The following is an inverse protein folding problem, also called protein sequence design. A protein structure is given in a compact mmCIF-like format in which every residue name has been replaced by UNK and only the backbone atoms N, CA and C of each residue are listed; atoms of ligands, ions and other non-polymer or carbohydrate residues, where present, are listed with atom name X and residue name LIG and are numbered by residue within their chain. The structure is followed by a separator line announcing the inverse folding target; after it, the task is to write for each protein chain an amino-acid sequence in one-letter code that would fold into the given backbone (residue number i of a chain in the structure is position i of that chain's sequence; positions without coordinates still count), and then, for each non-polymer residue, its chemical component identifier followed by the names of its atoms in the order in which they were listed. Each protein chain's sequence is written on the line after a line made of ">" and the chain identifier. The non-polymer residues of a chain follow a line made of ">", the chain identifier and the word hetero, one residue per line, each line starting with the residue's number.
data_IF_784906966285
#
_entry.id   IF_784906966285
#
_cell.length_a   1.000
_cell.length_b   1.000
_cell.length_c   1.000
_cell.angle_alpha   90.00
_cell.angle_beta   90.00
_cell.angle_gamma   90.00
#
_symmetry.space_group_name_H-M   'P 1'
#
loop_
_entity.id
_entity.type
_entity.pdbx_description
1 polymer ?
#
# COMPACT_ATOMS: atom_id res chain seq x y z
N UNK A 1 5.68 -2.74 6.41
CA UNK A 1 4.94 -2.13 7.54
C UNK A 1 4.01 -1.09 7.02
N UNK A 2 2.66 -0.69 7.09
CA UNK A 2 1.70 0.31 6.44
C UNK A 2 2.77 1.19 7.54
N UNK A 3 2.45 1.46 8.54
CA UNK A 3 2.69 2.43 9.66
C UNK A 3 4.51 2.74 9.86
N UNK A 4 5.06 3.63 9.42
CA UNK A 4 6.32 4.13 9.16
C UNK A 4 7.17 3.33 8.48
N UNK A 5 6.47 3.17 6.93
CA UNK A 5 7.37 2.20 6.49
C UNK A 5 7.39 3.55 5.00
N UNK A 6 8.99 3.10 3.97
CA UNK A 6 8.59 4.13 3.09
C UNK A 6 8.08 4.31 2.01
N UNK A 7 6.99 3.22 1.66
CA UNK A 7 5.75 4.28 1.23
C UNK A 7 4.55 5.45 1.52
N UNK A 8 5.19 5.36 2.61
CA UNK A 8 4.84 6.58 3.84
C UNK A 8 5.76 7.75 3.06
N UNK A 9 6.92 8.04 3.00
CA UNK A 9 8.01 8.89 2.22
C UNK A 9 7.76 8.96 0.72
N UNK A 10 7.28 7.95 0.51
CA UNK A 10 7.22 8.22 -1.44
C UNK A 10 5.86 8.90 -1.33
N UNK A 11 4.57 8.59 -0.89
CA UNK A 11 3.16 8.95 -0.85
C UNK A 11 3.87 10.80 -0.59
N UNK A 12 4.25 11.11 0.65
CA UNK A 12 4.22 12.44 1.43
C UNK A 12 5.20 13.24 0.43
N UNK A 13 6.66 12.49 -1.01
CA UNK A 13 7.09 13.39 -1.45
C UNK A 13 5.98 13.50 -2.71
N UNK A 14 5.77 12.57 -3.43
CA UNK A 14 4.61 13.01 -4.36
C UNK A 14 3.33 13.75 -4.06
N UNK A 15 2.81 13.77 -2.91
CA UNK A 15 2.06 14.80 -2.55
C UNK A 15 2.39 16.69 -2.55
N UNK A 16 3.53 15.99 -2.34
CA UNK A 16 4.28 17.44 -2.41
C UNK A 16 4.97 18.25 -3.62
N UNK A 17 5.00 16.84 -4.66
CA UNK A 17 5.33 17.28 -6.17
C UNK A 17 4.45 17.17 -7.38
N UNK A 18 3.41 17.08 -6.71
CA UNK A 18 1.89 17.56 -7.82
C UNK A 18 0.97 18.12 -6.99
N UNK A 19 0.54 18.88 -8.35
CA UNK A 19 -0.47 19.82 -7.94
C UNK A 19 -1.89 19.66 -7.75
N UNK A 20 -1.97 18.63 -8.73
CA UNK A 20 -3.16 17.97 -8.31
C UNK A 20 -3.14 16.33 -8.95
N UNK A 21 -3.90 15.16 -8.10
CA UNK A 21 -3.82 14.20 -8.19
C UNK A 21 -5.96 13.39 -8.77
N UNK A 22 -6.19 12.72 -9.56
CA UNK A 22 -7.42 12.27 -9.92
C UNK A 22 -8.48 11.26 -9.09
N UNK A 23 -7.14 10.76 -7.85
CA UNK A 23 -7.08 9.91 -7.05
C UNK A 23 -6.32 9.85 -6.03
N UNK A 24 -6.49 9.60 -4.53
CA UNK A 24 -5.36 9.23 -3.60
C UNK A 24 -4.73 8.19 -3.73
N UNK A 25 -2.85 8.62 -3.19
CA UNK A 25 -2.54 7.21 -3.57
C UNK A 25 -2.61 6.39 -2.56
N UNK A 26 -2.87 5.37 -2.93
CA UNK A 26 -3.25 3.76 -2.17
C UNK A 26 -2.24 3.30 -2.01
N UNK A 27 -1.73 2.31 -0.77
CA UNK A 27 -0.87 2.10 -0.29
C UNK A 27 -1.01 0.02 0.07
N UNK A 28 -0.28 -0.42 -0.64
CA UNK A 28 -0.43 -1.95 -0.57
C UNK A 28 1.25 -2.50 0.32
N UNK A 29 1.22 -3.13 1.35
CA UNK A 29 2.39 -3.29 1.99
C UNK A 29 1.72 -4.22 2.93
N UNK A 30 2.91 -4.80 3.73
CA UNK A 30 2.56 -5.73 5.04
C UNK A 30 1.82 -5.09 5.62
N UNK A 31 1.04 -6.22 6.94
CA UNK A 31 0.19 -5.86 8.26
C UNK A 31 1.46 -5.44 9.46
N UNK A 32 0.98 -3.97 10.14
CA UNK A 32 1.66 -4.16 11.07
C UNK A 32 1.42 -4.55 12.19
N UNK A 33 2.05 -5.64 11.63
CA UNK A 33 2.18 -6.99 13.05
C UNK A 33 3.48 -7.50 12.74
N UNK A 34 4.22 -8.15 13.84
CA UNK A 34 5.46 -8.99 13.57
C UNK A 34 5.09 -9.73 12.49
N UNK A 35 5.81 -10.07 11.69
CA UNK A 35 5.85 -11.24 10.45
C UNK A 35 5.63 -12.55 11.36
N UNK A 36 4.80 -13.30 10.67
CA UNK A 36 4.02 -14.52 11.11
C UNK A 36 5.18 -15.40 10.54
N UNK A 37 4.95 -16.80 11.83
CA UNK A 37 5.84 -17.76 10.78
C UNK A 37 5.08 -18.35 9.29
N UNK A 38 6.23 -19.02 8.44
CA UNK A 38 6.10 -19.34 7.19
C UNK A 38 4.30 -19.93 7.04
N UNK A 39 3.53 -20.66 7.38
CA UNK A 39 2.41 -21.34 7.30
C UNK A 39 1.77 -19.98 7.04
N UNK A 40 1.79 -18.97 7.74
CA UNK A 40 0.78 -17.27 7.20
C UNK A 40 1.37 -16.23 6.15
N UNK A 41 2.43 -16.40 6.16
CA UNK A 41 3.49 -16.01 5.18
C UNK A 41 2.42 -15.44 4.07
N UNK A 42 1.96 -16.16 3.37
CA UNK A 42 1.32 -15.42 2.00
C UNK A 42 0.45 -14.74 2.22
N UNK A 43 -0.02 -14.83 3.71
CA UNK A 43 -1.45 -13.81 3.60
C UNK A 43 -1.25 -12.73 4.45
N UNK A 44 0.30 -12.33 4.89
CA UNK A 44 1.24 -11.12 5.59
C UNK A 44 1.38 -10.40 4.41
N UNK A 45 2.02 -11.08 3.20
CA UNK A 45 2.47 -10.39 2.38
C UNK A 45 1.70 -9.41 1.60
N UNK A 46 2.05 -8.71 0.78
CA UNK A 46 1.14 -7.97 -0.01
C UNK A 46 1.01 -8.55 -1.38
N UNK A 47 0.28 -9.86 -1.78
CA UNK A 47 0.04 -10.78 -2.97
C UNK A 47 -0.75 -9.92 -4.01
N UNK A 48 -0.58 -10.31 -5.59
CA UNK A 48 -0.93 -10.31 -6.33
C UNK A 48 -3.21 -9.66 -6.48
N UNK A 49 -3.33 -10.14 -5.23
CA UNK A 49 -4.63 -10.46 -5.68
C UNK A 49 -5.49 -8.76 -4.55
N UNK A 50 -4.85 -8.20 -3.62
CA UNK A 50 -4.32 -7.48 -3.12
C UNK A 50 -3.94 -5.84 -3.42
N UNK A 51 -3.16 -6.12 -4.79
CA UNK A 51 -2.62 -4.98 -5.38
C UNK A 51 -3.56 -4.73 -6.46
N UNK A 52 -4.10 -5.78 -7.10
CA UNK A 52 -5.53 -5.77 -7.75
C UNK A 52 -7.01 -5.37 -7.09
N UNK A 53 -7.41 -5.31 -5.78
CA UNK A 53 -8.37 -5.05 -5.01
C UNK A 53 -8.02 -3.38 -4.74
N UNK A 54 -6.63 -3.01 -4.74
CA UNK A 54 -6.35 -1.77 -5.06
C UNK A 54 -6.24 -0.65 -5.99
N UNK A 55 -5.91 -1.52 -7.27
CA UNK A 55 -5.81 -0.10 -8.70
C UNK A 55 -7.57 -0.31 -8.53
N UNK A 56 -8.43 -1.25 -8.57
CA UNK A 56 -9.79 -1.07 -8.53
C UNK A 56 -10.25 -0.24 -8.18
N UNK A 57 -9.81 -0.42 -6.55
CA UNK A 57 -10.56 0.84 -5.70
C UNK A 57 -9.88 2.52 -5.89
N UNK A 58 -9.03 2.49 -6.39
CA UNK A 58 -7.74 3.71 -7.30
C UNK A 58 -8.41 4.04 -8.75
N UNK A 59 -9.33 3.27 -9.44
CA UNK A 59 -9.85 3.82 -10.50
C UNK A 59 -11.20 4.14 -10.31
N UNK A 60 -11.49 3.66 -9.24
CA UNK A 60 -13.16 3.96 -8.81
C UNK A 60 -13.65 5.60 -8.51
N UNK A 61 -12.71 6.15 -7.90
CA UNK A 61 -12.82 7.64 -7.28
C UNK A 61 -13.27 8.43 -8.12
#
# INVERSE_FOLDING_TARGET
>A
PKTGGLAGEITATLQEAVLCQEAPIGRVTGFDVPVPLHALEDYYLPEAARVEDQIRETVAF
#
